data_IF_554557762965
#
_entry.id   IF_554557762965
#
_cell.length_a   1.000
_cell.length_b   1.000
_cell.length_c   1.000
_cell.angle_alpha   90.00
_cell.angle_beta   90.00
_cell.angle_gamma   90.00
#
_symmetry.space_group_name_H-M   'P 1'
#
loop_
_entity.id
_entity.type
_entity.pdbx_description
1 polymer ?
#
# COMPACT_ATOMS: atom_id res chain seq x y z
N UNK A 1 -3.77 -6.13 12.24
CA UNK A 1 -4.75 -5.26 13.06
C UNK A 1 -4.79 -3.99 11.93
N UNK A 2 -3.47 -2.98 11.84
CA UNK A 2 -3.78 -1.56 11.44
C UNK A 2 -3.71 -1.39 10.52
N UNK A 3 -2.98 -2.32 9.43
CA UNK A 3 -3.34 -2.67 8.10
C UNK A 3 -3.92 -3.50 7.64
N UNK A 4 -5.50 -3.53 8.43
CA UNK A 4 -6.94 -4.26 8.24
C UNK A 4 -6.52 -5.50 7.65
N UNK A 5 -5.47 -6.48 7.31
CA UNK A 5 -5.14 -7.64 7.43
C UNK A 5 -5.58 -8.59 8.77
N UNK A 6 -6.24 -8.21 9.55
CA UNK A 6 -6.72 -9.03 11.01
C UNK A 6 -7.32 -8.41 11.39
N UNK A 7 -8.69 -9.05 11.83
CA UNK A 7 -9.67 -8.79 12.73
C UNK A 7 -8.98 -8.72 14.20
N UNK A 8 -9.36 -7.35 14.81
CA UNK A 8 -9.59 -7.10 16.78
C UNK A 8 -9.81 -8.41 17.30
N UNK A 9 -9.48 -8.77 17.94
CA UNK A 9 -10.39 -10.16 18.78
C UNK A 9 -11.78 -8.87 19.95
N UNK A 10 -11.63 -8.05 20.18
CA UNK A 10 -12.06 -6.89 20.95
C UNK A 10 -11.58 -5.58 20.41
N UNK A 11 -12.77 -4.99 20.90
CA UNK A 11 -12.01 -3.20 20.75
C UNK A 11 -12.07 -2.81 18.92
N UNK A 12 -12.50 -1.39 18.90
CA UNK A 12 -12.12 -0.73 17.76
C UNK A 12 -11.10 -0.27 17.44
N UNK A 13 -10.92 -0.26 15.92
CA UNK A 13 -10.15 0.34 15.43
C UNK A 13 -10.26 1.72 14.03
N UNK A 14 -9.31 2.64 14.42
CA UNK A 14 -9.96 3.75 13.43
C UNK A 14 -8.16 4.56 13.08
N UNK A 15 -8.74 5.52 12.08
CA UNK A 15 -7.35 5.86 11.53
C UNK A 15 -8.28 6.86 10.76
N UNK A 16 -7.75 8.45 11.43
CA UNK A 16 -8.75 9.64 11.34
C UNK A 16 -9.55 9.12 11.48
N UNK A 17 -10.30 9.11 12.48
CA UNK A 17 -11.83 9.04 12.73
C UNK A 17 -12.57 8.05 11.54
N UNK A 18 -12.13 7.42 11.03
CA UNK A 18 -12.33 6.58 9.77
C UNK A 18 -12.56 5.00 10.61
N UNK A 19 -13.39 3.92 10.83
CA UNK A 19 -13.25 3.00 10.82
C UNK A 19 -12.67 1.97 9.84
N UNK A 20 -11.67 1.23 10.89
CA UNK A 20 -10.85 0.07 9.95
C UNK A 20 -11.38 -1.46 10.22
N UNK A 21 -12.40 -1.61 9.05
CA UNK A 21 -13.26 -3.00 8.44
C UNK A 21 -12.58 -3.84 8.11
N UNK A 22 -11.14 -3.31 7.07
CA UNK A 22 -10.43 -3.94 5.81
C UNK A 22 -9.07 -3.37 5.73
N UNK A 23 -8.46 -4.21 4.50
CA UNK A 23 -7.00 -3.23 4.21
C UNK A 23 -7.45 -2.09 3.45
N UNK A 24 -6.39 -0.87 3.17
CA UNK A 24 -6.74 0.00 2.34
C UNK A 24 -6.14 0.60 1.76
N UNK A 25 -5.79 1.07 0.53
CA UNK A 25 -4.99 1.79 -0.58
C UNK A 25 -4.29 3.00 0.15
N UNK A 26 -4.71 3.48 1.00
CA UNK A 26 -4.30 4.63 2.25
C UNK A 26 -3.32 4.44 3.15
N UNK A 27 -3.37 2.78 3.26
CA UNK A 27 -2.19 1.92 4.33
C UNK A 27 -1.66 1.19 3.58
N UNK A 28 0.19 1.91 3.44
CA UNK A 28 0.72 1.21 3.03
C UNK A 28 1.72 0.53 4.36
N UNK A 29 2.38 -0.68 4.07
CA UNK A 29 3.88 -1.06 4.52
C UNK A 29 4.85 -0.78 3.93
N UNK A 30 5.64 -1.13 5.14
CA UNK A 30 7.40 -0.96 5.05
C UNK A 30 7.86 -2.12 5.69
N UNK A 31 8.46 -2.77 4.86
CA UNK A 31 8.66 -4.18 5.84
C UNK A 31 10.21 -3.97 6.22
N UNK A 32 10.40 -4.44 6.82
CA UNK A 32 12.27 -4.43 7.74
C UNK A 32 13.18 -5.35 7.04
N UNK A 33 12.64 -6.80 6.50
CA UNK A 33 13.68 -7.66 5.31
C UNK A 33 12.90 -6.95 4.08
N UNK A 34 13.63 -6.80 2.86
CA UNK A 34 12.76 -6.53 1.56
C UNK A 34 11.92 -7.23 1.34
N UNK A 35 11.27 -6.37 1.03
CA UNK A 35 9.79 -7.07 0.17
C UNK A 35 9.48 -6.83 -1.58
N UNK A 36 10.89 -6.79 -2.03
CA UNK A 36 11.12 -6.05 -3.31
C UNK A 36 10.52 -7.24 -4.41
N UNK A 37 9.76 -6.85 -5.64
CA UNK A 37 9.77 -7.68 -6.80
C UNK A 37 11.18 -7.71 -7.44
N UNK A 38 12.74 -8.79 -7.29
CA UNK A 38 13.49 -9.44 -7.34
C UNK A 38 13.73 -8.95 -8.57
N UNK A 39 12.57 -9.50 -10.29
CA UNK A 39 12.62 -9.73 -11.31
C UNK A 39 12.10 -7.93 -11.44
N UNK A 40 12.13 -7.14 -10.81
CA UNK A 40 11.36 -5.66 -11.38
C UNK A 40 13.11 -4.81 -11.42
N UNK A 41 12.62 -3.63 -12.19
CA UNK A 41 13.72 -2.59 -11.76
C UNK A 41 13.29 -1.60 -10.72
N UNK A 42 14.13 -1.00 -10.32
CA UNK A 42 13.48 -0.07 -8.96
C UNK A 42 12.55 0.84 -9.50
N UNK A 43 12.96 1.40 -10.52
CA UNK A 43 11.05 2.40 -11.29
C UNK A 43 10.06 1.64 -10.90
N UNK A 44 10.49 0.43 -11.32
CA UNK A 44 8.80 -0.69 -11.40
C UNK A 44 8.75 -1.11 -10.31
N UNK A 45 9.25 -1.28 -9.52
CA UNK A 45 9.20 -1.63 -7.94
C UNK A 45 8.21 -0.29 -7.22
N UNK A 46 9.10 0.95 -7.31
CA UNK A 46 8.17 2.40 -6.83
C UNK A 46 6.93 2.71 -7.45
N UNK A 47 7.06 2.53 -8.98
CA UNK A 47 5.66 2.67 -9.20
C UNK A 47 4.18 2.15 -9.70
N UNK A 48 4.83 0.52 -9.01
CA UNK A 48 4.01 -0.61 -8.45
C UNK A 48 2.85 -0.52 -8.14
N UNK A 49 2.53 0.41 -7.08
CA UNK A 49 1.23 0.65 -6.60
C UNK A 49 0.46 1.45 -7.65
N UNK A 50 0.70 2.95 -7.91
CA UNK A 50 0.54 3.62 -9.02
C UNK A 50 -0.12 3.07 -10.44
N UNK A 51 0.74 1.61 -11.05
CA UNK A 51 0.50 0.95 -11.95
C UNK A 51 -0.98 -0.02 -11.48
N UNK A 52 -0.91 -0.50 -10.73
CA UNK A 52 -2.13 -1.45 -9.96
C UNK A 52 -3.57 -0.07 -9.70
N UNK A 53 -3.08 0.99 -9.41
CA UNK A 53 -4.35 1.90 -9.11
C UNK A 53 -4.88 2.12 -10.83
N UNK A 54 -4.13 1.73 -11.88
CA UNK A 54 -4.35 2.26 -13.10
C UNK A 54 -4.23 3.84 -13.61
N UNK A 55 -3.10 4.01 -13.13
CA UNK A 55 -2.88 5.47 -13.26
C UNK A 55 -1.95 5.27 -14.69
N UNK A 56 -2.34 6.94 -15.32
CA UNK A 56 -1.72 6.81 -17.25
C UNK A 56 -0.21 6.32 -16.81
N UNK A 57 0.64 6.22 -18.30
CA UNK A 57 2.17 5.99 -17.73
C UNK A 57 2.59 7.63 -17.35
N UNK A 58 2.31 8.76 -18.40
CA UNK A 58 2.48 10.29 -18.41
C UNK A 58 2.54 10.36 -16.98
N UNK A 59 1.75 9.99 -16.53
CA UNK A 59 1.58 10.37 -14.71
C UNK A 59 2.73 9.78 -14.18
N UNK A 60 2.77 8.54 -14.11
CA UNK A 60 3.96 7.86 -13.15
C UNK A 60 5.18 8.12 -13.46
N UNK A 61 5.19 8.59 -15.04
CA UNK A 61 6.52 9.49 -15.37
C UNK A 61 6.77 10.53 -14.95
N UNK A 62 6.07 11.54 -14.36
CA UNK A 62 6.31 12.78 -14.10
C UNK A 62 6.43 12.52 -12.40
N UNK A 63 6.45 11.43 -11.83
CA UNK A 63 6.72 11.57 -10.50
C UNK A 63 7.71 11.27 -9.98
N UNK A 64 8.79 10.14 -11.24
CA UNK A 64 9.94 9.71 -11.15
C UNK A 64 11.02 9.81 -11.75
#
# INVERSE_FOLDING_TARGET
MIAGFLNPTSGDLTLGGVDIDGPGAERGMVFQQGALFEWLTVARNVDFGLRMSGAPEEERRRRF
#
